data_IF_141504060448
#
_entry.id   IF_141504060448
#
_cell.length_a   1.000
_cell.length_b   1.000
_cell.length_c   1.000
_cell.angle_alpha   90.00
_cell.angle_beta   90.00
_cell.angle_gamma   90.00
#
_symmetry.space_group_name_H-M   'P 1'
#
loop_
_entity.id
_entity.type
_entity.pdbx_description
1 polymer ?
#
# COMPACT_ATOMS: atom_id res chain seq x y z
N UNK A 1 31.96 56.81 25.56
CA UNK A 1 30.58 56.63 24.71
C UNK A 1 31.33 56.56 23.85
N UNK A 2 32.09 56.85 22.91
CA UNK A 2 33.01 57.40 21.50
C UNK A 2 33.68 55.99 21.21
N UNK A 3 34.19 55.33 22.46
CA UNK A 3 34.69 53.90 22.13
C UNK A 3 33.75 52.74 21.76
N UNK A 4 32.83 52.69 22.26
CA UNK A 4 31.78 51.59 22.59
C UNK A 4 31.07 51.42 20.64
N UNK A 5 30.76 52.64 20.71
CA UNK A 5 30.23 52.99 19.30
C UNK A 5 31.35 52.19 17.71
N UNK A 6 32.85 52.51 18.37
CA UNK A 6 34.14 52.00 17.24
C UNK A 6 34.12 50.33 17.45
N UNK A 7 33.67 49.61 18.58
CA UNK A 7 33.95 48.25 18.75
C UNK A 7 32.31 47.71 18.35
N UNK A 8 31.39 48.29 17.95
CA UNK A 8 29.81 47.92 17.69
C UNK A 8 29.82 47.38 15.97
N UNK A 9 30.91 48.79 15.35
CA UNK A 9 31.15 48.97 14.16
C UNK A 9 31.80 48.09 12.97
N UNK A 10 33.25 47.98 14.19
CA UNK A 10 34.24 46.60 14.08
C UNK A 10 33.21 45.38 14.04
N UNK A 11 32.53 44.96 14.71
CA UNK A 11 32.19 43.57 14.98
C UNK A 11 31.13 43.67 13.80
N UNK A 12 30.38 44.48 13.01
CA UNK A 12 29.12 44.37 12.64
C UNK A 12 30.17 44.25 10.72
N UNK A 13 31.69 44.83 11.06
CA UNK A 13 32.22 44.32 9.38
C UNK A 13 32.54 43.29 9.69
N UNK A 14 32.99 42.63 10.69
CA UNK A 14 33.52 41.09 10.38
C UNK A 14 32.60 40.22 10.21
N UNK A 15 31.65 40.51 10.68
CA UNK A 15 30.03 39.34 10.40
C UNK A 15 29.69 39.61 8.81
N UNK A 16 30.19 40.49 8.19
CA UNK A 16 29.97 40.88 6.69
C UNK A 16 31.02 40.10 5.57
N UNK A 17 31.99 39.61 6.23
CA UNK A 17 32.83 38.98 5.34
C UNK A 17 32.97 37.58 5.33
N UNK A 18 31.62 36.88 6.14
CA UNK A 18 32.30 35.15 6.15
C UNK A 18 30.80 34.93 5.76
N UNK A 19 30.46 35.23 4.35
CA UNK A 19 29.12 34.23 3.75
C UNK A 19 29.44 34.46 2.33
N UNK A 20 30.71 33.62 2.07
CA UNK A 20 30.81 33.48 0.66
C UNK A 20 31.59 32.15 0.41
N UNK A 21 30.63 31.25 1.15
CA UNK A 21 31.19 29.66 1.19
C UNK A 21 30.03 29.07 0.50
N UNK A 22 30.29 29.31 -1.29
CA UNK A 22 29.26 28.18 -1.59
C UNK A 22 29.51 26.80 -1.49
N UNK A 23 28.84 25.93 -1.32
CA UNK A 23 29.02 25.01 -1.09
C UNK A 23 28.83 24.21 -2.57
N UNK A 24 29.76 23.58 -2.91
CA UNK A 24 29.37 22.93 -4.17
C UNK A 24 28.53 21.63 -4.05
N UNK A 25 27.06 22.03 -4.38
CA UNK A 25 25.73 21.17 -4.55
C UNK A 25 26.68 19.93 -5.30
N UNK A 26 27.11 18.67 -5.14
CA UNK A 26 27.10 17.23 -5.38
C UNK A 26 25.78 17.18 -6.08
N UNK A 27 25.64 17.02 -7.24
CA UNK A 27 24.02 16.33 -7.72
C UNK A 27 24.39 15.12 -7.17
N UNK A 28 23.40 14.30 -6.15
CA UNK A 28 23.36 13.40 -6.29
C UNK A 28 21.84 13.13 -6.80
N UNK A 29 22.54 12.07 -8.19
CA UNK A 29 21.01 11.89 -9.10
C UNK A 29 20.44 11.40 -8.32
N UNK A 30 19.28 12.14 -8.71
CA UNK A 30 17.55 11.90 -7.66
C UNK A 30 18.04 10.55 -8.84
N UNK A 31 17.78 9.43 -7.80
CA UNK A 31 17.19 8.24 -8.18
C UNK A 31 15.66 8.24 -8.34
N UNK A 32 15.04 8.68 -8.93
CA UNK A 32 13.37 9.00 -9.12
C UNK A 32 13.14 7.46 -8.92
N UNK A 33 13.39 6.65 -8.26
CA UNK A 33 12.48 5.59 -7.35
C UNK A 33 11.13 6.67 -7.42
N UNK A 34 10.41 6.01 -9.02
CA UNK A 34 8.96 6.09 -8.93
C UNK A 34 8.21 5.24 -7.86
N UNK A 35 8.27 5.78 -6.62
CA UNK A 35 7.40 4.85 -5.50
C UNK A 35 6.37 4.60 -6.08
N UNK A 36 5.72 3.54 -6.40
CA UNK A 36 4.23 3.20 -6.76
C UNK A 36 3.41 3.90 -5.81
N UNK A 37 2.58 5.29 -6.30
CA UNK A 37 1.66 6.24 -6.01
C UNK A 37 1.08 5.38 -5.05
N UNK A 38 1.03 4.85 -3.84
CA UNK A 38 0.33 4.56 -2.64
C UNK A 38 -0.47 5.71 -1.91
N UNK A 39 -1.74 5.71 -2.40
CA UNK A 39 -2.62 6.54 -1.96
C UNK A 39 -1.66 6.38 0.01
N UNK A 40 -1.17 8.41 -0.41
CA UNK A 40 -0.51 8.30 1.25
C UNK A 40 -2.05 8.32 2.30
N UNK A 41 -1.98 7.29 3.73
CA UNK A 41 -3.24 7.43 4.45
C UNK A 41 -2.44 8.29 5.17
N UNK A 42 -2.96 8.17 6.68
CA UNK A 42 -2.56 8.64 7.82
C UNK A 42 -2.74 7.32 8.60
N UNK A 43 -1.63 6.99 9.49
CA UNK A 43 -1.34 5.81 10.14
C UNK A 43 -1.52 6.28 11.62
N UNK A 44 -2.06 4.97 11.82
CA UNK A 44 -2.82 4.78 13.59
C UNK A 44 -1.33 4.04 14.36
N UNK A 45 -1.81 4.91 15.58
CA UNK A 45 -0.56 3.67 16.67
C UNK A 45 -0.33 2.32 16.51
N UNK A 46 -0.99 1.45 15.73
CA UNK A 46 -1.25 0.09 15.44
C UNK A 46 -0.11 0.10 14.35
N UNK A 47 0.21 1.09 13.45
CA UNK A 47 0.29 1.09 12.30
C UNK A 47 -0.74 0.87 10.50
N UNK A 48 -2.01 0.68 11.33
CA UNK A 48 -3.21 0.53 10.52
C UNK A 48 -3.24 2.11 9.99
N UNK A 49 -4.59 1.78 9.13
CA UNK A 49 -5.06 2.90 8.24
C UNK A 49 -6.20 3.77 9.07
N UNK A 50 -6.10 5.19 8.98
CA UNK A 50 -7.11 5.55 10.02
C UNK A 50 -8.62 6.15 9.10
N UNK A 51 -9.89 5.88 10.00
CA UNK A 51 -10.78 6.14 9.11
C UNK A 51 -11.24 7.03 10.00
N UNK A 52 -11.56 8.47 10.04
CA UNK A 52 -11.98 9.53 11.20
C UNK A 52 -13.72 10.08 10.59
N UNK A 53 -14.18 9.94 11.57
CA UNK A 53 -15.98 10.67 11.25
C UNK A 53 -16.31 10.80 12.81
N UNK A 54 -16.64 12.58 12.93
CA UNK A 54 -17.31 12.85 14.03
C UNK A 54 -15.89 12.31 15.49
N UNK A 55 -16.68 12.00 16.67
CA UNK A 55 -15.39 11.78 17.23
C UNK A 55 -14.47 10.59 17.22
N UNK A 56 -15.43 9.52 16.47
CA UNK A 56 -14.73 8.42 16.25
C UNK A 56 -13.83 7.97 15.61
N UNK A 57 -12.64 7.66 15.57
CA UNK A 57 -11.78 6.93 14.81
C UNK A 57 -11.50 5.48 14.92
N UNK A 58 -11.58 4.65 13.50
CA UNK A 58 -10.99 3.50 13.43
C UNK A 58 -10.02 3.17 12.24
N UNK A 59 -8.46 2.67 13.03
CA UNK A 59 -7.86 2.01 12.96
C UNK A 59 -8.14 0.79 12.02
N UNK A 60 -7.83 0.88 10.91
CA UNK A 60 -7.97 -1.24 10.64
C UNK A 60 -6.44 -0.91 9.78
N UNK A 61 -6.52 -2.29 10.03
CA UNK A 61 -4.94 -2.86 9.24
C UNK A 61 -5.44 -4.32 8.68
N UNK A 62 -4.02 -5.09 7.94
CA UNK A 62 -4.11 -6.33 7.63
C UNK A 62 -3.19 -6.79 8.52
N UNK A 63 -3.51 -8.02 9.04
CA UNK A 63 -2.29 -8.68 10.28
C UNK A 63 -2.15 -9.74 9.75
N UNK A 64 -0.68 -10.14 9.37
CA UNK A 64 -0.16 -11.31 9.14
C UNK A 64 1.27 -12.37 9.51
N UNK A 65 1.42 -11.30 10.53
CA UNK A 65 2.85 -12.30 11.46
C UNK A 65 2.23 -13.18 11.98
N UNK A 66 2.62 -14.45 11.71
CA UNK A 66 2.52 -16.18 12.25
C UNK A 66 1.38 -16.10 12.17
N UNK A 67 0.37 -15.40 11.39
CA UNK A 67 -0.88 -16.49 11.47
C UNK A 67 -1.24 -15.90 9.77
N UNK A 68 -2.62 -16.64 9.31
CA UNK A 68 -3.27 -16.40 7.96
C UNK A 68 -3.82 -15.15 7.77
N UNK A 69 -3.66 -13.93 6.76
CA UNK A 69 -4.02 -12.27 6.90
C UNK A 69 -5.53 -12.02 7.30
N UNK A 70 -5.56 -11.70 8.79
CA UNK A 70 -7.26 -11.05 9.20
C UNK A 70 -7.26 -9.73 9.08
N UNK A 71 -8.09 -8.83 8.91
CA UNK A 71 -8.18 -7.36 9.48
C UNK A 71 -8.22 -7.38 10.85
N UNK A 72 -7.70 -6.29 11.51
CA UNK A 72 -7.66 -5.99 13.13
C UNK A 72 -8.18 -4.53 12.79
N UNK A 73 -8.96 -4.10 13.59
CA UNK A 73 -9.30 -2.97 14.03
C UNK A 73 -9.78 -1.82 15.30
N UNK A 74 -8.85 -1.12 15.58
CA UNK A 74 -8.81 -0.37 16.92
C UNK A 74 -9.87 0.93 16.90
N UNK A 75 -10.46 0.90 17.62
CA UNK A 75 -11.54 1.85 17.79
C UNK A 75 -10.78 2.59 19.42
N UNK A 76 -11.20 4.55 18.68
CA UNK A 76 -10.80 5.46 19.53
C UNK A 76 -11.91 6.62 19.43
N UNK A 77 -12.09 7.11 20.60
CA UNK A 77 -12.98 8.20 21.15
C UNK A 77 -12.21 9.79 21.37
N UNK A 78 -12.18 10.21 20.53
CA UNK A 78 -11.35 11.78 21.16
C UNK A 78 -9.94 11.19 21.27
N UNK A 79 -9.62 10.49 20.51
CA UNK A 79 -7.99 10.35 20.82
C UNK A 79 -7.86 8.99 21.86
N UNK A 80 -9.02 9.05 22.40
CA UNK A 80 -8.70 7.51 23.61
C UNK A 80 -9.32 5.67 23.04
N UNK A 81 -8.40 5.26 23.07
CA UNK A 81 -9.16 3.71 22.76
C UNK A 81 -10.09 3.30 23.60
N UNK A 82 -11.49 2.91 23.08
CA UNK A 82 -12.65 2.41 23.53
C UNK A 82 -12.94 0.73 23.36
N UNK A 83 -13.32 0.32 24.04
CA UNK A 83 -13.39 -1.13 23.78
C UNK A 83 -14.51 -1.79 23.02
N UNK A 84 -13.82 -2.64 22.13
CA UNK A 84 -15.10 -2.76 20.85
C UNK A 84 -16.14 -3.82 21.26
N UNK A 85 -16.28 -3.90 22.28
CA UNK A 85 -17.62 -5.20 22.89
C UNK A 85 -18.83 -4.80 22.33
N UNK A 86 -19.25 -3.14 22.64
CA UNK A 86 -20.34 -2.80 22.02
C UNK A 86 -20.46 -2.02 20.81
N UNK A 87 -19.36 -2.76 19.77
CA UNK A 87 -19.70 -2.19 18.47
C UNK A 87 -19.80 -3.74 17.41
N UNK A 88 -19.94 -3.27 16.80
CA UNK A 88 -20.47 -4.12 15.10
C UNK A 88 -19.84 -3.35 13.75
N UNK A 89 -18.21 -4.56 13.06
CA UNK A 89 -18.37 -3.90 12.03
C UNK A 89 -17.98 -4.46 10.85
N UNK A 90 -18.64 -4.15 10.23
CA UNK A 90 -18.84 -5.38 8.69
C UNK A 90 -17.62 -4.47 7.98
N UNK A 91 -16.95 -5.32 6.60
CA UNK A 91 -16.39 -4.81 5.68
C UNK A 91 -16.84 -5.71 4.22
N UNK A 92 -17.79 -4.96 3.38
CA UNK A 92 -17.97 -5.69 2.19
C UNK A 92 -16.45 -5.32 1.41
N UNK A 93 -16.14 -6.42 0.72
CA UNK A 93 -14.43 -6.60 -0.20
C UNK A 93 -14.99 -6.67 -1.62
N UNK A 94 -14.82 -5.70 -2.35
CA UNK A 94 -15.28 -5.84 -4.16
C UNK A 94 -14.17 -6.34 -4.53
N UNK A 95 -13.75 -7.18 -5.16
CA UNK A 95 -12.89 -7.85 -6.04
C UNK A 95 -12.96 -7.11 -7.60
N UNK A 96 -11.49 -7.36 -8.27
CA UNK A 96 -11.11 -6.78 -9.38
C UNK A 96 -12.54 -7.28 -10.56
N UNK A 97 -12.76 -8.57 -10.06
CA UNK A 97 -13.60 -9.54 -11.14
C UNK A 97 -14.85 -9.20 -10.47
N UNK A 98 -15.53 -8.24 -9.44
CA UNK A 98 -16.52 -7.87 -9.11
C UNK A 98 -17.49 -8.74 -8.16
N UNK A 99 -16.48 -9.59 -8.06
CA UNK A 99 -16.94 -10.63 -6.53
C UNK A 99 -16.84 -9.75 -5.20
N UNK A 100 -17.76 -9.70 -4.84
CA UNK A 100 -18.43 -9.30 -3.26
C UNK A 100 -18.04 -10.29 -2.11
N UNK A 101 -17.18 -9.98 -1.09
CA UNK A 101 -17.39 -10.74 0.32
C UNK A 101 -17.32 -9.94 1.21
N UNK A 102 -18.04 -10.27 2.29
CA UNK A 102 -18.71 -9.82 3.10
C UNK A 102 -17.71 -9.87 4.41
N UNK A 103 -17.05 -9.38 4.91
CA UNK A 103 -15.72 -10.12 6.29
C UNK A 103 -16.61 -9.21 7.67
N UNK A 104 -16.83 -10.16 8.54
CA UNK A 104 -17.54 -9.76 9.64
C UNK A 104 -16.68 -9.91 10.88
N UNK A 105 -16.53 -9.45 12.09
CA UNK A 105 -15.87 -9.16 12.77
C UNK A 105 -16.00 -9.46 14.61
N UNK A 106 -14.88 -10.05 15.26
CA UNK A 106 -15.86 -10.24 16.38
C UNK A 106 -14.32 -9.45 17.23
N UNK A 107 -14.92 -9.47 18.85
CA UNK A 107 -13.75 -8.59 19.49
C UNK A 107 -12.94 -9.44 20.00
N UNK A 108 -11.55 -9.14 20.19
CA UNK A 108 -10.54 -9.88 20.91
C UNK A 108 -9.94 -9.13 21.08
N UNK A 109 -10.12 -8.85 23.03
CA UNK A 109 -8.96 -7.91 23.50
C UNK A 109 -9.50 -6.36 23.58
N UNK A 110 -8.50 -5.96 23.06
CA UNK A 110 -8.76 -4.18 22.82
C UNK A 110 -9.44 -4.29 21.75
N UNK A 111 -9.28 -5.52 20.42
CA UNK A 111 -9.72 -4.87 19.00
C UNK A 111 -10.96 -5.68 18.43
N UNK A 112 -11.28 -5.69 17.28
CA UNK A 112 -11.74 -6.25 16.56
C UNK A 112 -11.16 -7.35 15.36
N UNK A 113 -11.70 -8.31 15.86
CA UNK A 113 -10.33 -9.14 14.39
C UNK A 113 -11.98 -9.57 13.27
N UNK A 114 -11.17 -9.72 12.36
CA UNK A 114 -12.37 -10.50 11.45
C UNK A 114 -12.28 -11.92 11.30
N UNK A 115 -13.64 -12.55 11.58
CA UNK A 115 -14.30 -13.88 11.46
C UNK A 115 -13.24 -14.69 10.52
N UNK A 116 -13.39 -14.02 9.12
CA UNK A 116 -12.32 -14.23 7.89
C UNK A 116 -11.01 -14.37 7.53
N UNK A 117 -9.95 -15.34 6.92
CA UNK A 117 -8.97 -14.54 6.53
C UNK A 117 -9.22 -13.85 5.36
N UNK A 118 -8.22 -12.75 5.11
CA UNK A 118 -8.06 -12.34 3.92
C UNK A 118 -7.50 -12.78 2.58
N UNK A 119 -8.26 -13.23 1.67
CA UNK A 119 -7.27 -13.95 0.73
C UNK A 119 -6.52 -13.12 0.03
N UNK A 120 -5.41 -13.62 -0.47
CA UNK A 120 -4.32 -12.56 -1.44
C UNK A 120 -5.27 -13.06 -2.77
N UNK A 121 -4.99 -12.07 -3.97
CA UNK A 121 -4.39 -10.85 -3.69
C UNK A 121 -5.11 -9.47 -2.69
N UNK A 122 -4.08 -8.85 -1.78
CA UNK A 122 -5.01 -7.84 -1.03
C UNK A 122 -5.36 -6.70 -2.08
N UNK A 123 -6.10 -6.75 -2.87
CA UNK A 123 -6.55 -5.04 -4.26
C UNK A 123 -7.81 -5.42 -4.61
N UNK A 124 -8.78 -4.68 -3.63
CA UNK A 124 -9.97 -4.46 -3.76
C UNK A 124 -10.15 -3.40 -3.03
N UNK A 125 -11.72 -3.22 -3.41
CA UNK A 125 -12.55 -2.22 -3.13
C UNK A 125 -13.09 -2.23 -0.95
N UNK A 126 -12.71 -1.38 -0.36
CA UNK A 126 -13.43 -1.89 0.20
C UNK A 126 -14.46 -0.36 0.92
N UNK A 127 -16.01 -1.66 1.75
CA UNK A 127 -17.10 -0.44 2.22
C UNK A 127 -16.72 -0.87 3.60
N UNK A 128 -16.39 0.53 5.00
CA UNK A 128 -16.56 -0.44 6.38
C UNK A 128 -18.03 0.33 6.59
N UNK A 129 -18.89 -0.59 7.56
CA UNK A 129 -19.91 -0.13 8.05
C UNK A 129 -19.69 -0.44 9.38
N UNK A 130 -19.27 0.47 10.24
CA UNK A 130 -19.39 0.05 12.20
C UNK A 130 -20.30 0.93 12.49
N UNK A 131 -20.68 0.17 13.35
CA UNK A 131 -22.09 0.74 14.38
C UNK A 131 -21.72 0.77 16.27
N UNK A 132 -21.87 1.49 16.83
CA UNK A 132 -21.65 1.62 18.16
C UNK A 132 -22.70 2.12 19.00
N UNK A 133 -23.29 1.14 19.55
CA UNK A 133 -24.94 1.60 20.03
C UNK A 133 -25.45 2.01 19.10
N UNK A 134 -26.30 2.96 18.70
CA UNK A 134 -27.55 3.14 18.01
C UNK A 134 -27.02 4.12 16.82
N UNK A 135 -25.50 5.09 16.88
CA UNK A 135 -25.03 5.24 15.23
C UNK A 135 -24.03 4.52 14.65
N UNK A 136 -23.97 4.53 13.37
CA UNK A 136 -23.52 4.20 12.13
C UNK A 136 -22.43 5.11 11.53
N UNK A 137 -21.48 4.75 11.45
CA UNK A 137 -20.06 5.39 10.52
C UNK A 137 -20.07 4.30 9.42
N UNK A 138 -19.71 4.90 8.36
CA UNK A 138 -19.71 4.18 6.97
C UNK A 138 -17.92 4.91 6.67
N UNK A 139 -17.45 3.97 5.80
CA UNK A 139 -16.10 4.53 5.10
C UNK A 139 -15.70 3.83 3.78
N UNK A 140 -14.96 4.70 3.03
CA UNK A 140 -14.26 3.73 1.48
C UNK A 140 -13.49 3.83 1.31
N UNK A 141 -12.40 3.10 1.03
CA UNK A 141 -11.00 2.78 0.45
C UNK A 141 -11.02 1.77 -0.54
N UNK A 142 -9.82 1.78 -1.13
CA UNK A 142 -9.33 1.32 -1.84
C UNK A 142 -8.07 0.67 -1.60
N UNK A 143 -7.39 -0.45 -1.99
CA UNK A 143 -6.34 -0.75 -1.91
C UNK A 143 -5.74 -1.95 -3.29
N UNK A 144 -4.62 -1.94 -3.85
CA UNK A 144 -4.31 -2.19 -4.65
C UNK A 144 -2.80 -2.74 -4.82
N UNK A 145 -2.51 -3.69 -3.96
CA UNK A 145 -1.22 -4.53 -3.70
C UNK A 145 -1.00 -5.12 -5.38
N UNK A 146 0.17 -4.72 -5.42
CA UNK A 146 0.61 -5.27 -6.82
C UNK A 146 0.63 -4.90 -8.16
N UNK A 147 -0.28 -3.57 -8.13
CA UNK A 147 -1.10 -2.53 -9.36
C UNK A 147 -0.32 -1.30 -9.56
N UNK A 148 -0.17 -0.93 -10.96
CA UNK A 148 0.42 0.12 -11.51
C UNK A 148 -1.00 0.73 -12.01
N UNK A 149 -1.19 2.14 -11.92
CA UNK A 149 -2.13 2.55 -12.70
C UNK A 149 -1.67 3.63 -13.51
N UNK A 150 -1.45 2.85 -14.78
CA UNK A 150 -0.97 3.71 -16.19
C UNK A 150 -1.81 4.73 -16.93
N UNK A 151 -1.46 5.83 -17.12
CA UNK A 151 -2.36 6.91 -18.03
C UNK A 151 -1.57 6.25 -19.46
N UNK A 152 -3.28 7.09 -19.97
CA UNK A 152 -2.87 6.20 -21.70
C UNK A 152 -1.11 6.94 -22.16
N UNK A 153 -1.03 8.04 -21.93
CA UNK A 153 -0.06 9.08 -22.21
C UNK A 153 1.80 8.35 -22.15
N UNK A 154 1.94 7.70 -20.75
CA UNK A 154 2.49 6.65 -20.23
C UNK A 154 2.50 5.43 -21.31
N UNK A 155 1.55 4.93 -21.30
CA UNK A 155 1.46 3.44 -22.26
C UNK A 155 2.11 3.97 -23.37
N UNK A 156 1.64 4.96 -23.97
CA UNK A 156 2.27 5.18 -25.65
C UNK A 156 3.65 6.09 -25.23
N UNK A 157 3.85 6.53 -24.88
CA UNK A 157 5.61 6.78 -24.64
C UNK A 157 6.38 5.46 -24.25
N UNK A 158 5.72 4.50 -23.39
CA UNK A 158 6.80 3.65 -22.84
C UNK A 158 6.01 2.19 -23.74
N UNK A 159 5.50 2.70 -25.18
CA UNK A 159 5.06 1.69 -26.12
C UNK A 159 4.64 0.38 -24.97
N UNK A 160 3.74 0.79 -24.55
CA UNK A 160 3.40 -0.67 -23.97
C UNK A 160 1.93 -1.07 -24.34
N UNK A 161 1.99 -2.38 -25.05
CA UNK A 161 0.78 -2.52 -26.05
C UNK A 161 -0.12 -3.54 -24.76
N UNK A 162 -1.31 -3.56 -24.82
CA UNK A 162 -2.46 -4.54 -23.53
C UNK A 162 -3.33 -5.11 -24.58
N UNK A 163 -3.20 -6.43 -23.99
CA UNK A 163 -4.52 -7.62 -25.16
C UNK A 163 -5.62 -8.25 -23.80
N UNK A 164 -6.40 -8.23 -24.13
CA UNK A 164 -7.44 -8.64 -23.54
C UNK A 164 -7.21 -10.15 -23.02
N UNK A 165 -7.15 -10.90 -21.44
CA UNK A 165 -6.97 -12.59 -21.16
C UNK A 165 -8.20 -13.08 -21.80
N UNK A 166 -8.12 -13.82 -23.01
CA UNK A 166 -9.15 -14.78 -22.50
C UNK A 166 -8.40 -15.92 -22.72
N UNK A 167 -9.88 -17.29 -22.44
CA UNK A 167 -9.50 -18.34 -22.46
C UNK A 167 -9.31 -19.28 -23.95
N UNK A 168 -8.07 -19.54 -23.54
CA UNK A 168 -7.64 -20.20 -24.97
C UNK A 168 -6.85 -21.91 -24.47
N UNK A 169 -7.30 -22.93 -25.97
CA UNK A 169 -6.56 -24.20 -25.41
C UNK A 169 -5.48 -24.49 -25.74
N UNK A 170 -4.52 -24.23 -24.36
CA UNK A 170 -2.85 -24.65 -24.82
C UNK A 170 -2.59 -26.00 -24.74
N UNK A 171 -1.84 -26.07 -26.20
CA UNK A 171 -1.20 -27.26 -26.56
C UNK A 171 -0.02 -27.49 -25.75
N UNK A 172 0.85 -28.37 -24.64
CA UNK A 172 1.63 -28.50 -24.05
C UNK A 172 2.74 -29.09 -25.45
N UNK A 173 3.46 -28.59 -25.74
CA UNK A 173 4.47 -28.91 -26.40
C UNK A 173 5.54 -29.32 -25.54
N UNK A 174 6.19 -30.29 -25.64
CA UNK A 174 7.47 -30.88 -24.95
C UNK A 174 8.82 -30.56 -25.66
N UNK A 175 9.58 -30.09 -26.20
CA UNK A 175 10.83 -29.38 -27.21
C UNK A 175 11.76 -30.51 -26.56
N UNK A 176 12.52 -31.33 -26.83
CA UNK A 176 13.04 -32.29 -26.19
C UNK A 176 14.72 -32.46 -27.31
N UNK A 177 15.36 -31.61 -26.99
CA UNK A 177 16.73 -31.45 -27.55
C UNK A 177 17.69 -33.01 -27.06
N UNK A 178 17.59 -34.03 -28.22
CA UNK A 178 18.48 -35.25 -27.95
C UNK A 178 19.82 -34.84 -28.71
N UNK A 179 20.96 -35.55 -28.17
CA UNK A 179 22.29 -35.86 -29.18
C UNK A 179 21.54 -36.81 -29.99
N UNK A 180 21.85 -36.69 -30.49
CA UNK A 180 22.29 -37.88 -31.05
C UNK A 180 23.80 -38.54 -30.62
N UNK A 181 23.34 -39.34 -30.72
CA UNK A 181 24.23 -40.13 -30.57
C UNK A 181 24.21 -40.86 -31.88
N UNK A 182 25.14 -41.13 -32.16
CA UNK A 182 25.59 -41.77 -33.63
C UNK A 182 24.75 -43.53 -33.42
N UNK A 183 23.83 -43.60 -32.96
CA UNK A 183 23.08 -45.11 -33.35
C UNK A 183 22.05 -44.83 -33.77
N UNK A 184 21.66 -45.06 -35.09
CA UNK A 184 20.38 -45.04 -35.76
C UNK A 184 18.80 -45.20 -35.21
N UNK A 185 19.13 -44.77 -33.61
CA UNK A 185 17.28 -45.04 -33.02
C UNK A 185 17.29 -43.55 -32.98
N UNK A 186 16.35 -43.09 -34.09
CA UNK A 186 15.74 -41.70 -34.03
C UNK A 186 14.55 -41.75 -33.66
N UNK A 187 13.68 -41.70 -32.14
CA UNK A 187 12.51 -41.64 -31.87
C UNK A 187 11.94 -40.50 -32.21
N UNK A 188 11.26 -40.12 -32.88
CA UNK A 188 10.06 -39.11 -33.48
C UNK A 188 9.27 -38.63 -32.09
N UNK A 189 8.80 -37.23 -32.55
CA UNK A 189 7.93 -36.56 -31.54
C UNK A 189 6.99 -37.45 -31.28
N UNK A 190 6.70 -37.83 -30.13
CA UNK A 190 5.30 -38.60 -29.62
C UNK A 190 4.04 -37.33 -29.45
N UNK A 191 3.10 -37.40 -30.08
CA UNK A 191 2.17 -37.00 -29.84
C UNK A 191 1.14 -37.67 -29.03
N UNK A 192 0.92 -37.01 -28.18
CA UNK A 192 -0.22 -37.75 -27.04
C UNK A 192 -1.37 -36.41 -26.93
#
# INVERSE_FOLDING_TARGET
MKLIKKFVTLFFLIIFLSTIVTPMVFGSEDDNQQSEAQEEFEKGPQGGRLFKKDSITLELLLFERGMPPHFRAYLYQEGKTISPNSSQLTAELTRFNGKKEVITFRPVENFLQSNQMIKEPHSFDVSLQLRISEKSYNWQYNTYEGRLKLVPAILQAANIQTEKAESQTIKTQLKVVGXXXDNNDFCGICDR
#
